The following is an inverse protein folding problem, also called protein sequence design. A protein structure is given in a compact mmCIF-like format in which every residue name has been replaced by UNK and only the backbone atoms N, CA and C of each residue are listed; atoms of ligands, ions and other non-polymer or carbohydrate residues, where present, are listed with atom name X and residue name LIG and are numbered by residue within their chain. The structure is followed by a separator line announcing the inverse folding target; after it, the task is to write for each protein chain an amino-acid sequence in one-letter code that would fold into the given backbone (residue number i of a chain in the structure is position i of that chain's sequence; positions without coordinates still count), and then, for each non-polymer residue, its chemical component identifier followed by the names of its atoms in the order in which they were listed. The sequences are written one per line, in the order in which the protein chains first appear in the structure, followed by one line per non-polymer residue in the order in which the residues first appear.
data_IF_536337999050
#
_entry.id   IF_536337999050
#
_cell.length_a   1.000
_cell.length_b   1.000
_cell.length_c   1.000
_cell.angle_alpha   90.00
_cell.angle_beta   90.00
_cell.angle_gamma   90.00
#
_symmetry.space_group_name_H-M   'P 1'
#
loop_
_entity.id
_entity.type
_entity.pdbx_description
1 polymer ?
#
# COMPACT_ATOMS: atom_id res chain seq x y z
N UNK A 1 -10.92 -16.67 -6.25
CA UNK A 1 -10.97 -16.87 -4.44
C UNK A 1 -9.76 -15.42 -4.57
N UNK A 2 -10.51 -14.55 -3.87
CA UNK A 2 -9.76 -13.18 -3.64
C UNK A 2 -8.80 -13.46 -2.54
N UNK A 3 -7.85 -12.78 -2.31
CA UNK A 3 -7.19 -12.36 -1.10
C UNK A 3 -7.37 -10.97 -0.37
N UNK A 4 -7.79 -10.87 0.83
CA UNK A 4 -7.27 -9.92 1.32
C UNK A 4 -5.96 -9.03 1.78
N UNK A 5 -5.85 -7.85 1.66
CA UNK A 5 -4.26 -7.65 2.17
C UNK A 5 -4.27 -6.18 2.63
N UNK A 6 -3.63 -6.17 4.36
CA UNK A 6 -3.46 -5.11 5.02
C UNK A 6 -2.45 -4.83 4.96
N UNK A 7 -1.80 -3.93 5.11
CA UNK A 7 -0.70 -3.11 4.92
C UNK A 7 -0.60 -1.94 5.84
N UNK A 8 -0.07 -1.75 6.89
CA UNK A 8 0.52 -0.67 7.56
C UNK A 8 1.56 -0.41 7.96
N UNK A 9 1.66 1.28 7.70
CA UNK A 9 2.72 1.62 7.46
C UNK A 9 2.63 2.97 8.47
N UNK A 10 3.98 2.37 9.31
CA UNK A 10 4.19 4.07 10.40
C UNK A 10 5.16 4.75 10.09
N UNK A 11 4.79 6.39 10.13
CA UNK A 11 4.87 7.15 9.54
C UNK A 11 4.99 8.07 10.36
N UNK A 12 5.72 9.16 9.88
CA UNK A 12 5.85 10.56 10.27
C UNK A 12 4.59 11.38 9.73
N UNK A 13 4.09 12.68 10.32
CA UNK A 13 3.07 13.11 9.62
C UNK A 13 2.76 13.91 9.03
N UNK A 14 3.94 14.54 8.60
CA UNK A 14 4.45 14.71 7.49
C UNK A 14 4.83 13.52 6.37
N UNK A 15 5.02 12.48 6.14
CA UNK A 15 5.61 11.34 5.42
C UNK A 15 3.70 10.71 5.36
N UNK A 16 2.85 10.43 6.41
CA UNK A 16 1.66 9.96 6.16
C UNK A 16 1.00 11.09 5.05
N UNK A 17 1.25 12.35 5.41
CA UNK A 17 0.32 13.26 4.40
C UNK A 17 0.88 13.07 3.24
N UNK A 18 1.59 12.85 2.81
CA UNK A 18 3.21 13.07 1.42
C UNK A 18 2.62 11.39 0.53
N UNK A 19 2.46 10.08 1.63
CA UNK A 19 1.56 9.19 0.96
C UNK A 19 0.61 9.40 0.20
N UNK A 20 -0.59 9.94 1.20
CA UNK A 20 -1.67 9.88 0.53
C UNK A 20 -2.12 11.00 -0.62
N UNK A 21 -1.19 11.92 -0.49
CA UNK A 21 -1.19 12.96 -1.77
C UNK A 21 -0.61 12.03 -2.97
N UNK A 22 0.39 11.61 -2.77
CA UNK A 22 1.05 10.03 -3.81
C UNK A 22 -0.12 9.61 -4.59
N UNK A 23 -0.67 8.71 -3.54
CA UNK A 23 -1.88 7.81 -3.84
C UNK A 23 -2.51 8.35 -5.06
N UNK A 24 -2.74 9.53 -5.18
CA UNK A 24 -3.82 10.54 -5.99
C UNK A 24 -3.22 10.96 -7.02
N UNK A 25 -1.72 10.40 -6.91
CA UNK A 25 -1.59 10.71 -8.21
C UNK A 25 -1.53 9.74 -9.46
N UNK A 26 -0.85 10.27 -10.56
CA UNK A 26 -0.53 9.20 -11.59
C UNK A 26 0.35 8.43 -11.26
N UNK A 27 0.98 8.77 -10.25
CA UNK A 27 2.67 7.42 -10.26
C UNK A 27 1.60 6.73 -9.15
N UNK A 28 0.62 6.97 -8.36
CA UNK A 28 0.20 5.86 -7.30
C UNK A 28 -1.03 5.16 -7.87
N UNK A 29 -1.92 5.21 -6.94
CA UNK A 29 -3.29 4.08 -7.65
C UNK A 29 -3.96 3.73 -8.73
N UNK A 30 -3.17 4.38 -9.65
CA UNK A 30 -3.33 4.57 -11.31
C UNK A 30 -2.94 3.24 -11.55
N UNK A 31 -1.32 3.80 -11.61
CA UNK A 31 -0.68 1.92 -11.63
C UNK A 31 -1.03 1.09 -11.06
N UNK A 32 -1.15 1.26 -9.43
CA UNK A 32 -1.69 -0.13 -9.13
C UNK A 32 -3.07 -1.10 -9.52
N UNK A 33 -4.12 0.15 -9.87
CA UNK A 33 -5.45 -0.53 -10.65
C UNK A 33 -5.35 -1.31 -11.83
N UNK A 34 -4.37 -1.19 -12.69
CA UNK A 34 -3.78 -1.62 -13.87
C UNK A 34 -2.78 -2.76 -13.52
N UNK A 35 -2.17 -3.17 -12.67
CA UNK A 35 -1.74 -4.71 -12.00
C UNK A 35 -2.62 -5.44 -12.65
N UNK A 36 -2.12 -6.61 -13.06
CA UNK A 36 -2.95 -8.05 -13.12
C UNK A 36 -3.59 -8.37 -11.11
N UNK A 37 -4.95 -8.92 -11.29
CA UNK A 37 -5.27 -9.35 -10.50
C UNK A 37 -5.62 -8.26 -9.59
N UNK A 38 -5.58 -7.24 -9.44
CA UNK A 38 -6.36 -6.29 -8.68
C UNK A 38 -7.41 -6.04 -8.63
N UNK A 39 -8.10 -5.97 -7.87
CA UNK A 39 -9.73 -5.80 -7.33
C UNK A 39 -10.07 -4.46 -6.39
N UNK A 40 -9.40 -4.19 -5.80
CA UNK A 40 -10.10 -2.99 -5.05
C UNK A 40 -8.83 -2.28 -4.11
N UNK A 41 -8.42 -1.24 -3.79
CA UNK A 41 -7.75 -0.54 -2.73
C UNK A 41 -8.13 0.97 -2.13
N UNK A 42 -8.07 0.93 -0.63
CA UNK A 42 -8.73 2.19 -0.36
C UNK A 42 -7.73 2.28 1.33
N UNK A 43 -7.32 3.65 1.54
CA UNK A 43 -6.55 4.27 2.25
C UNK A 43 -7.49 4.39 3.22
N UNK A 44 -6.37 4.12 4.88
CA UNK A 44 -7.31 5.39 5.76
C UNK A 44 -6.12 5.56 6.66
N UNK A 45 -6.42 6.65 7.29
CA UNK A 45 -5.42 7.55 8.05
C UNK A 45 -6.13 7.15 9.46
N UNK A 46 -5.08 6.79 10.46
CA UNK A 46 -5.34 6.96 11.50
C UNK A 46 -5.42 8.41 12.67
N UNK A 47 -6.01 7.96 13.49
CA UNK A 47 -6.45 9.50 14.37
C UNK A 47 -4.72 10.33 14.69
N UNK A 48 -4.20 9.53 14.70
CA UNK A 48 -2.74 10.17 14.95
C UNK A 48 -2.26 10.61 14.26
N UNK A 49 -2.75 10.59 13.17
CA UNK A 49 -2.40 11.32 11.57
C UNK A 49 -0.91 10.69 11.36
N UNK A 50 -0.42 9.84 11.77
CA UNK A 50 0.63 9.41 11.55
C UNK A 50 0.95 7.13 10.65
N UNK A 51 0.14 6.77 11.32
CA UNK A 51 -0.50 5.32 10.46
C UNK A 51 -1.10 5.21 9.71
N UNK A 52 -0.55 4.87 8.49
CA UNK A 52 -1.32 4.80 7.19
C UNK A 52 -1.55 3.83 7.03
N UNK A 53 -3.10 3.16 6.58
CA UNK A 53 -3.62 1.74 6.16
C UNK A 53 -3.70 1.58 4.93
N UNK A 54 -3.62 0.06 4.42
CA UNK A 54 -4.23 0.33 3.14
C UNK A 54 -5.28 -1.13 3.16
N UNK A 55 -6.17 -1.35 2.62
CA UNK A 55 -6.79 -1.99 2.63
C UNK A 55 -7.48 -2.50 1.08
N UNK A 56 -6.78 -3.82 0.89
CA UNK A 56 -6.92 -4.33 -0.79
C UNK A 56 -7.29 -5.65 -0.98
N UNK A 57 -8.05 -5.66 -1.74
CA UNK A 57 -8.50 -6.97 -2.59
C UNK A 57 -7.63 -7.17 -3.93
N UNK A 58 -7.16 -8.51 -3.91
CA UNK A 58 -6.68 -9.25 -4.93
C UNK A 58 -6.91 -10.51 -5.34
N UNK A 59 -7.15 -10.81 -6.45
CA UNK A 59 -7.18 -12.13 -6.79
C UNK A 59 -6.28 -13.18 -6.26
N UNK A 60 -5.50 -12.97 -6.51
CA UNK A 60 -4.57 -14.45 -5.34
C UNK A 60 -3.55 -13.12 -4.60
N UNK A 61 -2.56 -14.06 -4.08
CA UNK A 61 -1.81 -13.46 -2.98
C UNK A 61 -0.19 -13.08 -4.40
N UNK A 62 -0.36 -14.35 -5.32
CA UNK A 62 0.47 -14.16 -5.70
C UNK A 62 0.83 -13.06 -6.81
N UNK A 63 -0.40 -12.44 -7.14
CA UNK A 63 -0.68 -11.10 -8.17
C UNK A 63 -0.30 -9.87 -6.37
N UNK A 64 -0.61 -9.86 -5.59
CA UNK A 64 -0.35 -8.73 -5.01
C UNK A 64 1.17 -8.49 -4.64
N UNK A 65 1.72 -9.99 -4.81
CA UNK A 65 3.45 -10.44 -4.77
C UNK A 65 4.51 -9.52 -5.53
N UNK A 66 3.52 -10.00 -6.74
CA UNK A 66 4.76 -9.72 -8.34
C UNK A 66 4.24 -8.21 -8.21
N UNK A 67 3.05 -7.40 -7.62
CA UNK A 67 3.20 -6.06 -7.93
C UNK A 67 3.68 -5.40 -6.97
N UNK A 68 3.89 -5.80 -5.65
CA UNK A 68 4.47 -4.98 -4.92
C UNK A 68 6.46 -5.38 -5.46
N UNK A 69 6.69 -6.52 -5.82
CA UNK A 69 8.01 -6.11 -6.15
C UNK A 69 8.35 -5.34 -7.85
N UNK A 70 7.17 -5.25 -8.19
CA UNK A 70 7.27 -4.14 -9.40
C UNK A 70 7.67 -3.04 -8.88
N UNK A 71 7.16 -2.34 -7.46
CA UNK A 71 6.82 -1.24 -7.03
C UNK A 71 8.49 -1.29 -6.25
N UNK A 72 8.92 -2.58 -5.55
CA UNK A 72 10.10 -2.20 -4.85
C UNK A 72 11.41 -1.97 -5.63
N UNK A 73 11.12 -2.12 -7.23
CA UNK A 73 12.27 -2.12 -8.36
C UNK A 73 11.72 -1.18 -8.95
N UNK A 74 10.61 -0.21 -8.05
CA UNK A 74 10.42 0.82 -9.23
C UNK A 74 10.84 2.10 -8.45
N UNK A 75 11.66 1.74 -6.65
CA UNK A 75 11.73 3.40 -6.33
C UNK A 75 10.47 3.54 -4.93
N UNK A 76 10.06 2.18 -4.63
CA UNK A 76 9.48 2.30 -3.63
C UNK A 76 9.76 2.25 -2.49
N UNK A 77 10.94 1.92 -1.88
CA UNK A 77 11.78 2.19 -1.12
C UNK A 77 12.11 3.29 -0.78
N UNK A 78 12.93 4.14 -1.75
CA UNK A 78 13.31 5.24 -2.28
C UNK A 78 12.19 6.47 -1.46
N UNK A 79 10.72 6.15 -2.13
CA UNK A 79 9.66 6.60 -0.97
C UNK A 79 9.92 6.72 -0.09
N UNK A 80 9.68 5.72 0.81
CA UNK A 80 8.89 4.90 1.86
C UNK A 80 9.89 5.53 3.01
N UNK A 81 11.30 5.09 2.91
CA UNK A 81 12.63 5.20 3.67
C UNK A 81 12.50 6.59 4.78
N UNK A 82 12.76 7.69 3.98
CA UNK A 82 12.90 9.05 4.92
C UNK A 82 11.15 8.98 5.35
N UNK A 83 9.78 8.30 5.40
CA UNK A 83 8.59 8.46 5.27
C UNK A 83 8.19 7.76 6.74
N UNK A 84 8.68 6.58 6.48
CA UNK A 84 8.62 5.88 7.88
C UNK A 84 9.25 6.29 9.33
N UNK A 85 8.71 5.90 10.25
CA UNK A 85 9.20 5.75 11.23
C UNK A 85 8.81 4.99 12.07
N UNK A 86 9.37 3.47 11.51
CA UNK A 86 9.14 2.17 11.91
C UNK A 86 8.97 1.41 10.78
N UNK A 87 9.05 -0.01 10.97
CA UNK A 87 8.72 -1.09 9.97
C UNK A 87 7.69 -0.70 9.70
N UNK A 88 7.27 -0.99 8.05
CA UNK A 88 5.82 -1.26 7.93
C UNK A 88 5.70 -2.65 7.58
N UNK A 89 4.17 -3.68 7.91
CA UNK A 89 3.87 -4.66 7.68
C UNK A 89 2.74 -4.72 6.87
N UNK A 90 2.96 -6.28 6.33
CA UNK A 90 1.74 -6.85 5.04
C UNK A 90 1.42 -7.97 5.65
N UNK A 91 0.08 -8.19 6.10
CA UNK A 91 -1.10 -9.21 6.22
C UNK A 91 -2.14 -9.10 5.29
N UNK A 92 -1.59 -11.38 5.20
CA UNK A 92 -2.67 -11.83 4.25
C UNK A 92 -4.09 -12.23 5.30
N UNK A 93 -4.84 -11.87 4.48
CA UNK A 93 -5.99 -12.86 4.92
C UNK A 93 -7.41 -13.37 4.21
N UNK A 94 -7.75 -13.92 4.30
CA UNK A 94 -8.95 -15.46 3.29
C UNK A 94 -9.94 -14.51 4.38
N UNK A 95 -11.45 -14.23 3.24
CA UNK A 95 -12.49 -13.73 3.71
C UNK A 95 -13.53 -14.94 4.26
N UNK A 96 -13.56 -14.87 5.43
CA UNK A 96 -13.95 -16.24 5.51
C UNK A 96 -16.01 -16.28 5.73
#
# INVERSE_FOLDING_TARGET
MSVIVVAEFPMTEQGAQDFIDWSKNADGYVITRQHKGFEDIRTFLAEDKKTVYLYEKWDSKEDHQAYLSFRVENGLMDFLNPRLDGDFKVTYFSEE
#
